data_IF_133668629976
#
_entry.id   IF_133668629976
#
_cell.length_a   1.000
_cell.length_b   1.000
_cell.length_c   1.000
_cell.angle_alpha   90.00
_cell.angle_beta   90.00
_cell.angle_gamma   90.00
#
_symmetry.space_group_name_H-M   'P 1'
#
loop_
_entity.id
_entity.type
_entity.pdbx_description
1 polymer ?
#
# COMPACT_ATOMS: atom_id res chain seq x y z
N UNK A 1 -15.80 -2.37 -2.60
CA UNK A 1 -15.62 -3.34 -2.29
C UNK A 1 -13.85 -3.28 -1.76
N UNK A 2 -13.81 -3.82 -0.82
CA UNK A 2 -12.12 -4.08 -0.36
C UNK A 2 -11.84 -5.34 0.28
N UNK A 3 -10.44 -5.73 -0.21
CA UNK A 3 -10.38 -7.13 0.55
C UNK A 3 -9.16 -6.97 1.45
N UNK A 4 -8.65 -7.88 2.34
CA UNK A 4 -8.20 -7.57 3.12
C UNK A 4 -7.54 -9.39 2.84
N UNK A 5 -6.14 -9.31 3.35
CA UNK A 5 -5.68 -10.51 3.35
C UNK A 5 -4.26 -10.65 3.87
N UNK A 6 -4.12 -11.69 4.56
CA UNK A 6 -2.56 -12.24 5.21
C UNK A 6 -1.78 -13.70 4.45
N UNK A 7 -1.01 -13.40 4.08
CA UNK A 7 0.19 -14.39 4.03
C UNK A 7 1.50 -14.49 4.24
N UNK A 8 1.96 -15.82 4.07
CA UNK A 8 3.37 -15.95 4.09
C UNK A 8 3.80 -16.05 1.97
N UNK A 9 5.06 -15.27 2.12
CA UNK A 9 5.91 -15.29 1.28
C UNK A 9 7.33 -15.60 1.31
N UNK A 10 7.70 -16.80 1.24
CA UNK A 10 9.17 -16.93 1.48
C UNK A 10 9.54 -16.35 3.13
N UNK A 11 10.40 -15.71 2.96
CA UNK A 11 10.95 -15.28 4.44
C UNK A 11 9.99 -13.91 5.20
N UNK A 12 9.16 -13.57 4.26
CA UNK A 12 8.41 -12.18 4.56
C UNK A 12 6.92 -12.78 5.07
N UNK A 13 6.11 -11.83 5.98
CA UNK A 13 4.77 -11.95 5.98
C UNK A 13 4.07 -11.04 5.02
N UNK A 14 3.45 -11.12 4.37
CA UNK A 14 2.72 -10.17 3.30
C UNK A 14 1.34 -9.38 3.60
N UNK A 15 0.47 -8.77 3.63
CA UNK A 15 -0.43 -8.07 3.81
C UNK A 15 -1.07 -7.48 3.22
N UNK A 16 -1.64 -7.76 2.49
CA UNK A 16 -2.17 -7.21 1.05
C UNK A 16 -3.86 -6.66 1.47
N UNK A 17 -3.60 -5.55 0.52
CA UNK A 17 -5.02 -4.57 0.53
C UNK A 17 -5.43 -4.56 -1.08
N UNK A 18 -6.76 -5.06 -1.39
CA UNK A 18 -7.61 -4.65 -2.59
C UNK A 18 -8.32 -4.25 -2.74
N UNK A 19 -8.53 -2.96 -3.84
CA UNK A 19 -9.64 -2.38 -3.63
C UNK A 19 -10.27 -2.49 -5.48
N UNK A 20 -11.91 -1.83 -5.60
CA UNK A 20 -12.12 -2.12 -6.81
C UNK A 20 -12.23 -0.69 -7.19
N UNK A 21 -12.08 0.36 -6.95
CA UNK A 21 -12.00 2.05 -7.58
C UNK A 21 -10.86 1.68 -8.64
N UNK A 22 -11.15 2.85 -9.33
CA UNK A 22 -9.97 3.16 -10.56
C UNK A 22 -8.36 2.73 -10.35
N UNK A 23 -8.29 2.32 -9.12
CA UNK A 23 -6.64 2.27 -9.00
C UNK A 23 -6.03 4.04 -9.18
N UNK A 24 -4.74 3.85 -9.64
CA UNK A 24 -3.79 4.81 -9.29
C UNK A 24 -2.40 4.20 -10.51
N UNK A 25 -2.36 5.27 -11.43
CA UNK A 25 -1.30 5.44 -12.89
C UNK A 25 0.13 5.04 -11.62
N UNK A 26 0.41 3.98 -12.19
CA UNK A 26 1.81 3.41 -11.69
C UNK A 26 3.01 4.81 -11.55
N UNK A 27 2.54 5.62 -12.77
CA UNK A 27 3.85 6.49 -12.79
C UNK A 27 3.66 7.76 -11.22
N UNK A 28 2.20 7.67 -10.84
CA UNK A 28 2.33 8.43 -9.35
C UNK A 28 2.92 7.43 -8.21
N UNK A 29 2.94 6.14 -8.38
CA UNK A 29 3.31 5.61 -6.89
C UNK A 29 4.16 5.61 -6.38
N UNK A 30 5.45 6.06 -6.66
CA UNK A 30 6.40 6.96 -6.12
C UNK A 30 5.89 8.53 -5.61
N UNK A 31 4.75 9.21 -5.74
CA UNK A 31 4.35 10.27 -5.43
C UNK A 31 3.36 10.25 -3.96
N UNK A 32 2.33 9.11 -4.34
CA UNK A 32 1.37 8.94 -3.16
C UNK A 32 2.55 8.20 -1.65
N UNK A 33 3.57 8.08 -2.29
CA UNK A 33 4.21 8.09 -0.54
C UNK A 33 4.72 9.10 0.22
N UNK A 34 5.08 10.20 -0.22
CA UNK A 34 5.32 11.76 -0.08
C UNK A 34 4.52 12.01 0.79
N UNK A 35 4.60 12.70 1.68
CA UNK A 35 4.09 13.07 2.56
C UNK A 35 3.22 14.60 2.18
N UNK A 36 2.26 15.05 2.48
CA UNK A 36 0.58 15.62 1.80
C UNK A 36 0.83 15.79 0.56
N UNK A 37 1.33 14.81 -0.60
CA UNK A 37 0.77 14.49 -1.56
C UNK A 37 -0.56 13.80 -1.68
N UNK A 38 -1.43 14.56 -2.53
CA UNK A 38 -2.89 13.99 -2.99
C UNK A 38 -2.91 13.75 -4.29
N UNK A 39 -3.49 13.19 -5.16
CA UNK A 39 -4.04 12.92 -6.42
C UNK A 39 -5.51 13.66 -6.76
N UNK A 40 -5.31 14.91 -7.38
CA UNK A 40 -6.21 15.50 -7.34
C UNK A 40 -7.53 15.01 -7.89
N UNK A 41 -8.50 14.65 -7.49
CA UNK A 41 -9.94 14.79 -7.85
C UNK A 41 -10.68 13.75 -6.72
N UNK A 42 -10.50 13.93 -5.29
CA UNK A 42 -11.44 13.61 -4.23
C UNK A 42 -11.24 14.71 -3.47
N UNK A 43 -13.19 15.21 -3.18
CA UNK A 43 -13.06 16.43 -2.39
C UNK A 43 -13.03 15.80 -0.65
N UNK A 44 -12.14 14.40 -0.30
CA UNK A 44 -12.20 14.40 0.53
C UNK A 44 -10.93 14.99 1.56
N UNK A 45 -11.70 14.98 2.63
CA UNK A 45 -10.77 15.73 4.20
C UNK A 45 -9.66 14.85 4.28
N UNK A 46 -8.40 15.23 4.04
CA UNK A 46 -7.54 14.50 4.52
C UNK A 46 -6.03 15.03 4.28
N UNK A 47 -4.81 15.29 5.14
CA UNK A 47 -3.60 15.50 5.34
C UNK A 47 -2.73 14.55 4.39
N UNK A 48 -2.62 13.80 3.64
CA UNK A 48 -2.22 13.48 2.86
C UNK A 48 -0.80 12.81 2.95
N UNK A 49 -0.84 12.24 4.83
CA UNK A 49 -0.17 11.70 5.90
C UNK A 49 -0.55 10.21 5.34
N UNK A 50 -1.37 9.62 5.60
CA UNK A 50 -1.58 8.19 5.45
C UNK A 50 -0.81 7.14 5.33
N UNK A 51 -0.33 7.01 3.75
CA UNK A 51 0.87 6.86 2.80
C UNK A 51 1.99 6.46 3.21
N UNK A 52 2.67 7.96 3.92
CA UNK A 52 4.18 8.12 4.24
C UNK A 52 3.98 7.62 5.79
N UNK A 53 2.93 7.71 6.37
CA UNK A 53 3.48 6.94 8.18
C UNK A 53 3.86 5.66 7.65
N UNK A 54 2.88 4.72 6.61
CA UNK A 54 2.77 3.36 6.56
C UNK A 54 3.74 2.97 6.09
N UNK A 55 4.72 4.12 5.17
CA UNK A 55 6.08 3.58 4.39
C UNK A 55 7.18 3.44 4.75
N UNK A 56 6.75 5.08 6.27
CA UNK A 56 8.10 4.57 7.76
C UNK A 56 7.86 3.99 8.42
N UNK A 57 7.06 3.04 8.83
CA UNK A 57 6.51 2.60 9.49
C UNK A 57 7.09 1.12 9.44
N UNK A 58 7.05 0.73 7.55
CA UNK A 58 7.52 -0.62 7.17
C UNK A 58 8.76 -0.07 7.04
N UNK A 59 9.24 0.72 6.83
CA UNK A 59 10.79 1.07 6.61
C UNK A 59 11.43 0.73 8.19
N UNK A 60 10.99 0.82 8.86
CA UNK A 60 11.51 0.42 10.14
C UNK A 60 11.83 -0.64 10.82
N UNK A 61 10.41 -1.16 10.38
CA UNK A 61 10.28 -2.87 10.57
C UNK A 61 11.56 -3.83 9.63
N UNK A 62 12.12 -3.17 8.79
CA UNK A 62 13.00 -3.85 7.89
C UNK A 62 12.30 -4.38 6.60
N UNK A 63 10.94 -3.85 6.65
CA UNK A 63 10.08 -4.63 5.69
C UNK A 63 9.87 -3.29 3.66
N UNK A 64 9.04 -3.58 2.88
CA UNK A 64 8.39 -2.50 1.84
C UNK A 64 7.30 -2.50 1.59
N UNK A 65 7.18 -1.49 1.42
CA UNK A 65 5.58 -1.08 0.79
C UNK A 65 5.62 -1.12 -0.74
N UNK A 66 4.74 -1.76 -1.45
CA UNK A 66 4.69 -2.19 -2.89
C UNK A 66 2.92 -1.68 -3.35
N UNK A 67 3.35 -1.32 -4.30
CA UNK A 67 2.00 -0.70 -5.39
C UNK A 67 1.23 -1.77 -6.84
N UNK A 68 0.46 -1.73 -6.75
CA UNK A 68 0.20 -2.27 -8.32
C UNK A 68 -1.16 -2.41 -8.17
N UNK A 69 -1.47 -2.66 -9.35
CA UNK A 69 -2.93 -2.95 -10.05
C UNK A 69 -3.25 -4.22 -9.41
N UNK A 70 -4.70 -3.51 -8.67
CA UNK A 70 -5.38 -5.52 -8.27
C UNK A 70 -5.79 -6.35 -9.39
N UNK A 71 -5.26 -7.70 -9.32
CA UNK A 71 -5.99 -8.99 -10.31
C UNK A 71 -7.11 -9.22 -9.99
N UNK A 72 -7.74 -9.17 -9.30
CA UNK A 72 -9.27 -9.68 -8.21
C UNK A 72 -10.19 -8.60 -8.46
N UNK A 73 -9.78 -7.00 -8.26
CA UNK A 73 -10.64 -6.67 -7.76
C UNK A 73 -10.28 -5.05 -9.20
N UNK A 74 -9.52 -5.07 -9.58
CA UNK A 74 -8.91 -4.48 -10.96
C UNK A 74 -8.79 -2.45 -10.00
N UNK A 75 -8.91 -2.56 -8.85
CA UNK A 75 -8.33 -1.41 -8.23
C UNK A 75 -7.04 -1.55 -7.55
N UNK A 76 -6.97 -0.85 -7.24
CA UNK A 76 -5.18 -0.91 -6.20
C UNK A 76 -4.96 -1.79 -5.58
N UNK A 77 -3.97 -2.25 -5.28
CA UNK A 77 -3.40 -3.55 -4.69
C UNK A 77 -2.41 -2.92 -4.02
N UNK A 78 -2.33 -2.80 -2.52
CA UNK A 78 -1.23 -2.21 -1.42
C UNK A 78 -0.76 -3.41 -0.45
N UNK A 79 0.50 -3.77 -0.84
CA UNK A 79 1.29 -4.91 0.26
C UNK A 79 2.08 -4.11 1.10
N UNK A 80 2.15 -4.40 1.86
CA UNK A 80 3.16 -4.07 3.60
C UNK A 80 3.41 -5.94 3.06
N UNK A 81 4.86 -6.20 3.12
CA UNK A 81 5.70 -7.08 3.18
C UNK A 81 7.17 -7.00 4.70
N UNK A 82 6.96 -7.48 5.03
CA UNK A 82 7.93 -7.38 6.77
C UNK A 82 8.49 -9.22 6.96
N UNK A 83 9.54 -8.90 7.36
CA UNK A 83 10.84 -10.07 7.42
C UNK A 83 9.61 -11.04 8.48
N UNK A 84 9.66 -12.48 8.72
CA UNK A 84 9.66 -12.92 9.37
C UNK A 84 10.57 -12.72 10.57
N UNK A 85 10.32 -12.92 11.87
CA UNK A 85 11.02 -13.19 12.84
C UNK A 85 10.95 -15.24 13.04
N UNK A 86 12.03 -15.54 13.36
CA UNK A 86 12.52 -17.11 13.56
C UNK A 86 12.02 -16.95 14.87
N UNK A 87 11.76 -17.47 15.64
CA UNK A 87 11.22 -18.27 17.01
C UNK A 87 12.05 -18.46 17.34
#
# INVERSE_FOLDING_TARGET
MINVSIFQQGRQAVLQIEDSGAGIDPAQFNQIRQRFYRIHNHAEIGSGLGLSIVDKATEHLGGTLEFSRSTNLSGLCVQVKLPLIEA
#
